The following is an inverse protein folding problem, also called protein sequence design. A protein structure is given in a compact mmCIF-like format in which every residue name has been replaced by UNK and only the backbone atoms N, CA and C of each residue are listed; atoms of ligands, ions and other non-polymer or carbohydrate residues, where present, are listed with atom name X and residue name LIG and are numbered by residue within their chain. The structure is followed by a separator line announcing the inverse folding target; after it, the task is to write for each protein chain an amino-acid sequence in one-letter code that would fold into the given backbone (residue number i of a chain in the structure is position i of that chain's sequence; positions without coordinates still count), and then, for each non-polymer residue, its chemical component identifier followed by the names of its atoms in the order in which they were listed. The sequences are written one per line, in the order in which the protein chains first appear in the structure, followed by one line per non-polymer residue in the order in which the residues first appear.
data_IF_170414058197
#
_entry.id   IF_170414058197
#
_cell.length_a   1.000
_cell.length_b   1.000
_cell.length_c   1.000
_cell.angle_alpha   90.00
_cell.angle_beta   90.00
_cell.angle_gamma   90.00
#
_symmetry.space_group_name_H-M   'P 1'
#
loop_
_entity.id
_entity.type
_entity.pdbx_description
1 polymer ?
#
# COMPACT_ATOMS: atom_id res chain seq x y z
N UNK A 1 -58.71 1.58 47.00
CA UNK A 1 -57.74 3.13 47.07
C UNK A 1 -56.31 2.43 47.05
N UNK A 2 -55.78 2.49 45.61
CA UNK A 2 -55.02 2.35 45.51
C UNK A 2 -54.19 3.51 44.62
N UNK A 3 -52.88 4.37 45.95
CA UNK A 3 -52.56 5.31 45.74
C UNK A 3 -51.87 5.69 44.08
N UNK A 4 -52.06 6.72 43.34
CA UNK A 4 -51.88 6.98 42.27
C UNK A 4 -50.38 7.55 41.87
N UNK A 5 -49.53 7.35 43.44
CA UNK A 5 -48.13 7.95 43.88
C UNK A 5 -47.12 6.93 43.45
N UNK A 6 -47.58 5.54 43.17
CA UNK A 6 -46.77 4.38 42.87
C UNK A 6 -46.67 4.04 41.08
N UNK A 7 -46.84 4.79 40.51
CA UNK A 7 -47.14 4.39 39.05
C UNK A 7 -45.97 5.77 38.41
N UNK A 8 -46.11 6.77 39.11
CA UNK A 8 -44.97 7.67 38.96
C UNK A 8 -43.55 7.87 39.22
N UNK A 9 -43.43 7.08 40.24
CA UNK A 9 -42.34 6.62 40.55
C UNK A 9 -41.28 5.81 39.49
N UNK A 10 -42.19 4.58 38.82
CA UNK A 10 -41.79 4.09 37.69
C UNK A 10 -41.75 4.42 36.31
N UNK A 11 -42.50 6.19 35.97
CA UNK A 11 -41.95 6.42 34.73
C UNK A 11 -41.00 7.10 35.14
N UNK A 12 -40.57 8.23 36.36
CA UNK A 12 -40.01 8.90 36.62
C UNK A 12 -38.41 8.33 36.73
N UNK A 13 -38.29 6.74 37.33
CA UNK A 13 -36.88 6.32 37.17
C UNK A 13 -36.47 6.03 35.73
N UNK A 14 -37.21 5.96 34.70
CA UNK A 14 -36.93 5.59 33.09
C UNK A 14 -36.66 7.04 32.50
N UNK A 15 -36.71 7.83 32.96
CA UNK A 15 -36.35 9.56 32.02
C UNK A 15 -34.89 9.66 32.65
N UNK A 16 -34.23 9.66 33.83
CA UNK A 16 -32.76 9.75 34.10
C UNK A 16 -32.24 9.08 33.64
N UNK A 17 -32.02 7.86 33.36
CA UNK A 17 -31.73 6.80 32.76
C UNK A 17 -31.53 6.42 31.45
N UNK A 18 -32.44 7.19 30.21
CA UNK A 18 -32.39 7.18 29.36
C UNK A 18 -31.99 8.25 28.25
N UNK A 19 -31.48 9.33 29.12
CA UNK A 19 -31.07 10.46 28.71
C UNK A 19 -29.12 10.41 28.63
N UNK A 20 -29.11 9.52 29.89
CA UNK A 20 -27.46 9.13 30.48
C UNK A 20 -27.15 8.07 28.96
N UNK A 21 -28.05 6.83 29.13
CA UNK A 21 -27.67 6.26 28.08
C UNK A 21 -27.78 6.45 26.28
N UNK A 22 -28.31 7.35 26.14
CA UNK A 22 -28.69 7.90 24.77
C UNK A 22 -27.25 9.07 24.64
N UNK A 23 -27.11 9.89 25.68
CA UNK A 23 -25.66 10.55 25.77
C UNK A 23 -24.53 10.17 25.57
N UNK A 24 -24.37 9.04 26.50
CA UNK A 24 -23.16 8.26 26.08
C UNK A 24 -22.96 7.41 24.77
N UNK A 25 -24.61 6.88 24.55
CA UNK A 25 -24.14 6.00 23.25
C UNK A 25 -23.45 7.24 22.20
N UNK A 26 -24.16 8.68 22.17
CA UNK A 26 -24.05 9.04 21.37
C UNK A 26 -22.57 10.00 21.38
N UNK A 27 -21.90 10.24 22.26
CA UNK A 27 -20.50 10.63 22.45
C UNK A 27 -19.56 8.95 22.26
N UNK A 28 -19.78 7.72 22.67
CA UNK A 28 -19.10 6.62 22.02
C UNK A 28 -19.38 6.46 20.35
N UNK A 29 -20.73 6.91 20.12
CA UNK A 29 -20.70 6.66 18.49
C UNK A 29 -19.55 7.94 17.66
N UNK A 30 -19.98 9.04 18.43
CA UNK A 30 -19.01 10.50 17.92
C UNK A 30 -17.41 10.25 17.90
N UNK A 31 -17.07 9.31 19.16
CA UNK A 31 -15.50 8.92 19.48
C UNK A 31 -15.22 7.91 18.47
N UNK A 32 -15.93 7.09 18.56
CA UNK A 32 -15.92 5.82 17.65
C UNK A 32 -15.75 6.02 15.91
N UNK A 33 -16.47 7.02 15.84
CA UNK A 33 -16.77 7.78 14.16
C UNK A 33 -15.35 8.57 13.58
N UNK A 34 -15.43 9.46 15.08
CA UNK A 34 -13.87 10.42 15.08
C UNK A 34 -12.68 9.40 14.77
N UNK A 35 -12.31 8.35 15.37
CA UNK A 35 -11.04 7.36 15.32
C UNK A 35 -10.62 6.69 14.16
N UNK A 36 -12.17 6.00 13.31
CA UNK A 36 -12.15 5.13 12.28
C UNK A 36 -11.90 6.23 11.14
N UNK A 37 -11.95 7.64 11.12
CA UNK A 37 -11.73 8.87 10.13
C UNK A 37 -10.22 8.52 10.32
N UNK A 38 -9.45 8.24 11.20
CA UNK A 38 -7.87 8.50 11.37
C UNK A 38 -7.35 7.44 11.50
N UNK A 39 -7.05 6.41 10.90
CA UNK A 39 -6.35 5.28 10.38
C UNK A 39 -5.63 5.97 9.31
N UNK A 40 -3.79 5.79 9.48
CA UNK A 40 -3.06 6.38 9.10
C UNK A 40 -2.73 4.85 8.14
N UNK A 41 -2.30 4.64 7.02
CA UNK A 41 -2.33 3.77 6.07
C UNK A 41 -0.56 2.94 6.86
N UNK A 42 -1.02 1.54 6.92
CA UNK A 42 -0.46 0.27 7.41
C UNK A 42 1.04 0.20 7.08
N UNK A 43 2.44 1.01 6.98
CA UNK A 43 3.36 1.10 6.23
C UNK A 43 4.30 0.25 6.70
N UNK A 44 4.12 -1.17 7.61
CA UNK A 44 4.97 -1.90 8.11
C UNK A 44 5.15 -3.12 7.55
N UNK A 45 3.49 -3.86 6.98
CA UNK A 45 4.29 -5.33 6.30
C UNK A 45 4.79 -5.08 5.06
N UNK A 46 5.93 -6.21 4.79
CA UNK A 46 6.43 -6.61 3.70
C UNK A 46 5.48 -6.28 2.47
N UNK A 47 6.24 -6.08 1.50
CA UNK A 47 5.33 -6.54 0.29
C UNK A 47 5.33 -7.86 0.08
N UNK A 48 4.04 -8.08 -0.67
CA UNK A 48 3.90 -9.56 -1.08
C UNK A 48 3.14 -9.38 -2.53
N UNK A 49 3.61 -10.35 -3.36
CA UNK A 49 3.01 -10.57 -4.60
C UNK A 49 2.02 -11.16 -5.00
N UNK A 50 1.54 -12.09 -3.74
CA UNK A 50 0.39 -13.13 -3.88
C UNK A 50 0.30 -14.05 -4.87
N UNK A 51 -1.24 -14.96 -4.54
CA UNK A 51 -1.04 -16.04 -5.38
C UNK A 51 -1.26 -15.91 -6.85
N UNK A 52 -1.66 -14.93 -7.03
CA UNK A 52 -2.61 -14.47 -8.71
C UNK A 52 -1.01 -14.20 -9.60
N UNK A 53 -1.63 -14.13 -10.98
CA UNK A 53 -0.14 -14.10 -12.12
C UNK A 53 -0.31 -13.14 -12.54
N UNK A 54 -0.92 -11.72 -12.51
CA UNK A 54 -0.57 -10.75 -12.40
C UNK A 54 0.84 -10.17 -12.50
N UNK A 55 1.09 -9.14 -13.28
CA UNK A 55 2.21 -8.44 -13.40
C UNK A 55 1.80 -6.69 -13.12
N UNK A 56 1.61 -6.13 -11.65
CA UNK A 56 1.02 -4.86 -11.83
C UNK A 56 2.62 -4.31 -10.85
N UNK A 57 3.22 -3.26 -11.35
CA UNK A 57 3.88 -2.62 -10.41
C UNK A 57 3.27 -1.61 -9.38
N UNK A 58 3.77 -2.04 -8.80
CA UNK A 58 3.64 -1.35 -7.10
C UNK A 58 4.44 -0.44 -6.10
N UNK A 59 4.07 0.08 -5.27
CA UNK A 59 5.19 0.84 -4.37
C UNK A 59 5.01 0.17 -2.76
N UNK A 60 6.00 -0.09 -2.65
CA UNK A 60 5.59 -0.02 -0.94
C UNK A 60 6.91 0.57 -0.13
N UNK A 61 6.77 1.06 1.45
CA UNK A 61 7.30 1.32 2.12
C UNK A 61 8.70 0.42 2.74
N UNK A 62 10.02 0.76 2.39
CA UNK A 62 10.69 0.05 3.00
C UNK A 62 11.57 1.33 4.08
N UNK A 63 11.31 -0.04 5.57
CA UNK A 63 11.76 0.55 6.58
C UNK A 63 13.30 1.12 6.47
N UNK A 64 14.48 0.17 6.23
CA UNK A 64 15.46 0.05 6.26
C UNK A 64 16.01 1.51 5.39
N UNK A 65 15.56 1.41 4.01
CA UNK A 65 15.93 2.91 3.36
C UNK A 65 15.19 4.26 3.64
N UNK A 66 13.89 4.08 4.60
CA UNK A 66 13.22 5.28 5.31
C UNK A 66 12.79 5.22 3.60
N UNK A 67 12.16 4.84 2.25
CA UNK A 67 12.17 5.06 0.93
C UNK A 67 11.14 4.17 0.80
N UNK A 68 9.95 4.44 -0.46
CA UNK A 68 9.40 3.64 -1.06
C UNK A 68 10.20 2.81 -2.14
N UNK A 69 10.39 1.47 -2.61
CA UNK A 69 10.54 1.11 -3.44
C UNK A 69 9.68 0.22 -4.56
N UNK A 70 9.98 0.18 -5.54
CA UNK A 70 9.38 -0.45 -6.73
C UNK A 70 9.18 -2.38 -6.51
N UNK A 71 7.79 -2.82 -6.95
CA UNK A 71 7.28 -4.60 -6.09
C UNK A 71 6.24 -4.64 -7.24
N UNK A 72 6.51 -6.42 -7.89
CA UNK A 72 5.43 -6.38 -8.75
C UNK A 72 4.70 -7.24 -7.62
N UNK A 73 3.42 -7.15 -7.81
CA UNK A 73 1.67 -7.36 -7.62
C UNK A 73 1.11 -8.31 -8.43
N UNK A 74 1.03 -9.65 -7.92
CA UNK A 74 -0.05 -10.76 -8.84
C UNK A 74 -1.70 -10.31 -8.79
N UNK A 75 -2.12 -8.91 -8.40
CA UNK A 75 -3.37 -8.43 -8.26
C UNK A 75 -4.57 -9.48 -7.63
N UNK A 76 -3.89 -10.12 -6.40
CA UNK A 76 -4.43 -10.05 -5.24
C UNK A 76 -3.72 -10.32 -3.81
N UNK A 77 -4.82 -10.80 -2.85
CA UNK A 77 -4.22 -11.08 -1.49
C UNK A 77 -2.78 -9.57 -1.25
N UNK A 78 -3.81 -8.73 -1.52
CA UNK A 78 -3.06 -6.89 -1.03
C UNK A 78 -2.96 -7.00 0.22
N UNK A 79 -1.47 -6.24 1.04
CA UNK A 79 -1.24 -5.53 1.66
C UNK A 79 -1.22 -4.29 1.80
N UNK A 80 -1.60 -3.61 3.10
CA UNK A 80 -1.74 -2.29 3.21
C UNK A 80 -0.80 -1.38 2.72
N UNK A 81 0.75 -2.07 2.73
CA UNK A 81 2.06 -1.83 2.22
C UNK A 81 2.24 -2.03 0.96
N UNK A 82 1.20 -1.12 -0.12
CA UNK A 82 0.80 -1.34 -1.94
C UNK A 82 0.39 -0.37 -1.88
N UNK A 83 0.72 0.57 -2.95
CA UNK A 83 0.35 1.73 -3.35
C UNK A 83 0.91 1.95 -4.66
N UNK A 84 -0.08 2.83 -5.60
CA UNK A 84 0.17 2.78 -6.73
C UNK A 84 1.06 3.74 -7.56
N UNK A 85 2.07 4.73 -6.55
CA UNK A 85 2.82 5.58 -6.96
C UNK A 85 3.75 5.83 -6.08
N UNK A 86 5.03 6.25 -6.24
CA UNK A 86 5.96 6.57 -5.15
C UNK A 86 5.56 7.95 -4.52
N UNK A 87 5.22 9.09 -4.68
CA UNK A 87 4.12 9.97 -4.05
C UNK A 87 3.36 10.15 -3.24
N UNK A 88 2.39 8.56 -4.03
CA UNK A 88 1.33 8.28 -2.72
C UNK A 88 2.01 7.14 -1.47
N UNK A 89 2.65 6.21 -2.00
CA UNK A 89 3.71 5.72 -0.83
C UNK A 89 4.07 6.97 0.16
N UNK A 90 5.17 7.14 -0.13
CA UNK A 90 5.85 8.57 0.67
C UNK A 90 5.20 9.71 1.23
N UNK A 91 4.19 10.10 0.86
CA UNK A 91 3.38 10.60 1.57
C UNK A 91 2.35 10.06 2.27
N UNK A 92 1.93 8.35 2.46
CA UNK A 92 1.58 7.68 3.21
C UNK A 92 2.47 7.59 4.51
N UNK A 93 3.81 7.34 4.35
CA UNK A 93 4.35 6.56 4.77
C UNK A 93 5.73 7.38 5.82
N UNK A 94 6.04 8.49 5.14
CA UNK A 94 7.51 8.78 5.55
C UNK A 94 7.47 10.44 6.22
N UNK A 95 6.21 10.22 7.44
CA UNK A 95 6.24 10.88 8.58
C UNK A 95 6.22 12.52 8.38
N UNK A 96 5.49 13.11 7.96
CA UNK A 96 5.91 14.71 7.22
C UNK A 96 7.32 15.23 6.83
N UNK A 97 8.45 14.39 6.30
CA UNK A 97 9.07 14.54 5.66
C UNK A 97 9.07 15.50 4.87
N UNK A 98 8.27 15.57 3.72
CA UNK A 98 8.32 15.77 2.79
C UNK A 98 6.80 17.05 2.73
N UNK A 99 6.94 18.35 2.99
CA UNK A 99 5.75 19.06 2.75
C UNK A 99 5.67 19.90 1.82
N UNK A 100 6.54 19.63 0.42
CA UNK A 100 6.21 20.64 -0.55
C UNK A 100 6.29 19.49 -1.55
N UNK A 101 4.97 19.48 -2.60
CA UNK A 101 4.71 18.58 -3.91
C UNK A 101 6.29 18.41 -4.73
N UNK A 102 7.20 19.93 -4.94
CA UNK A 102 8.10 19.75 -5.68
C UNK A 102 9.13 19.14 -5.38
N UNK A 103 9.39 19.06 -4.28
CA UNK A 103 10.55 17.82 -3.67
C UNK A 103 10.30 16.24 -3.67
N UNK A 104 8.61 16.27 -3.48
CA UNK A 104 8.44 15.09 -3.16
C UNK A 104 8.06 14.47 -4.73
N UNK A 105 8.05 15.29 -5.50
CA UNK A 105 8.10 14.30 -6.92
C UNK A 105 9.52 14.14 -7.38
N UNK A 106 10.94 15.36 -7.03
CA UNK A 106 11.68 14.68 -7.75
C UNK A 106 12.54 14.35 -6.88
N UNK A 107 12.20 13.93 -5.67
CA UNK A 107 12.68 12.40 -4.80
C UNK A 107 12.43 11.33 -5.92
N UNK A 108 10.91 11.36 -5.75
CA UNK A 108 10.45 10.06 -6.67
C UNK A 108 10.79 9.92 -7.97
N UNK A 109 11.70 10.91 -9.26
CA UNK A 109 12.23 10.71 -10.20
C UNK A 109 13.23 9.92 -9.99
N UNK A 110 13.91 10.00 -8.76
CA UNK A 110 15.37 9.77 -8.68
C UNK A 110 15.12 8.46 -8.25
N UNK A 111 14.29 7.91 -7.52
CA UNK A 111 14.19 6.27 -6.77
C UNK A 111 13.49 5.56 -8.33
N UNK A 112 12.87 6.60 -9.26
CA UNK A 112 12.54 5.32 -10.52
C UNK A 112 13.72 5.54 -11.44
N UNK A 113 14.33 6.30 -11.47
CA UNK A 113 15.78 6.45 -11.99
C UNK A 113 16.87 5.24 -11.78
N UNK A 114 17.17 5.25 -9.98
CA UNK A 114 17.76 4.27 -9.29
C UNK A 114 17.16 2.68 -9.90
N UNK A 115 15.65 2.87 -9.66
CA UNK A 115 14.61 1.51 -10.19
C UNK A 115 15.33 0.53 -11.26
N UNK A 116 15.35 1.51 -12.56
CA UNK A 116 15.50 1.63 -13.65
C UNK A 116 16.60 0.98 -14.50
N UNK A 117 17.57 2.05 -13.96
CA UNK A 117 18.98 1.76 -13.77
C UNK A 117 19.16 0.02 -13.54
N UNK A 118 19.00 -0.12 -11.70
CA UNK A 118 19.03 -1.47 -11.47
C UNK A 118 18.14 -2.76 -12.52
N UNK A 119 17.20 -2.46 -12.42
CA UNK A 119 16.75 -3.32 -13.85
C UNK A 119 17.46 -3.62 -15.01
N UNK A 120 17.96 -2.49 -15.45
CA UNK A 120 18.74 -2.78 -16.65
C UNK A 120 20.40 -3.04 -16.39
N UNK A 121 21.07 -2.82 -15.37
CA UNK A 121 22.32 -4.00 -14.88
C UNK A 121 21.86 -5.02 -14.55
N UNK A 122 20.63 -5.51 -14.11
CA UNK A 122 20.44 -6.96 -13.92
C UNK A 122 20.73 -7.82 -15.65
N UNK A 123 20.32 -7.05 -16.12
CA UNK A 123 20.30 -7.79 -18.07
C UNK A 123 22.54 -8.19 -18.50
N UNK A 124 23.01 -7.41 -17.83
CA UNK A 124 23.99 -7.62 -17.72
C UNK A 124 24.44 -6.25 -19.04
N UNK A 125 25.68 -6.40 -19.63
CA UNK A 125 26.37 -5.44 -20.90
C UNK A 125 25.90 -6.30 -21.66
N UNK A 126 25.04 -6.27 -22.23
CA UNK A 126 24.46 -6.91 -23.96
C UNK A 126 26.35 -6.72 -24.62
N UNK A 127 26.76 -7.74 -24.75
CA UNK A 127 28.49 -7.66 -25.58
C UNK A 127 27.83 -7.98 -26.85
N UNK A 128 27.28 -6.59 -27.54
CA UNK A 128 27.77 -6.37 -29.02
C UNK A 128 28.52 -7.43 -29.88
N UNK A 129 29.78 -7.62 -29.40
CA UNK A 129 30.74 -7.86 -30.01
C UNK A 129 30.98 -9.31 -30.99
N UNK A 130 29.63 -10.04 -30.52
CA UNK A 130 29.24 -11.67 -31.17
C UNK A 130 28.04 -11.00 -31.80
N UNK A 131 28.51 -9.79 -32.96
CA UNK A 131 28.02 -9.74 -33.86
C UNK A 131 28.47 -11.28 -35.29
N UNK A 132 28.79 -12.40 -35.28
CA UNK A 132 29.56 -13.47 -35.47
C UNK A 132 29.51 -14.66 -34.61
N UNK A 133 28.37 -15.69 -34.26
CA UNK A 133 28.55 -16.79 -34.06
C UNK A 133 27.67 -18.23 -34.05
N UNK A 134 26.12 -17.78 -33.53
CA UNK A 134 25.77 -19.04 -33.39
C UNK A 134 24.67 -19.39 -34.75
N UNK A 135 24.76 -18.56 -35.90
CA UNK A 135 23.41 -18.53 -37.07
C UNK A 135 25.05 -19.46 -38.18
N UNK A 136 25.82 -19.12 -38.10
CA UNK A 136 26.67 -20.24 -39.60
C UNK A 136 27.21 -21.70 -38.83
N UNK A 137 27.36 -22.16 -37.34
CA UNK A 137 27.59 -22.92 -37.23
C UNK A 137 26.21 -24.18 -37.50
N UNK A 138 24.52 -23.67 -37.32
CA UNK A 138 23.88 -24.79 -37.87
C UNK A 138 23.98 -24.58 -39.48
N UNK A 139 24.17 -24.09 -40.09
CA UNK A 139 23.79 -23.72 -41.61
C UNK A 139 24.92 -24.94 -42.15
N UNK A 140 26.16 -24.61 -41.61
CA UNK A 140 27.66 -25.76 -41.95
C UNK A 140 27.53 -27.05 -41.71
N UNK A 141 26.25 -27.46 -40.74
CA UNK A 141 26.14 -28.48 -40.41
C UNK A 141 24.96 -29.37 -41.25
N UNK A 142 24.15 -28.75 -41.76
CA UNK A 142 23.21 -28.98 -42.89
C UNK A 142 23.49 -29.60 -44.71
N UNK A 143 24.76 -28.68 -44.82
CA UNK A 143 25.43 -29.03 -45.70
C UNK A 143 26.74 -30.57 -46.08
N UNK A 144 26.67 -31.28 -44.58
CA UNK A 144 28.09 -32.38 -44.86
C UNK A 144 26.56 -33.77 -44.79
N UNK A 145 25.56 -33.75 -45.05
CA UNK A 145 24.18 -35.36 -44.57
C UNK A 145 23.59 -35.15 -46.23
N UNK A 146 24.48 -34.49 -47.35
CA UNK A 146 23.91 -34.82 -49.07
C UNK A 146 24.89 -35.38 -49.93
#
# INVERSE_FOLDING_TARGET
HFSLKGLIDLVCGMRSFCWSLGMTTCLVLVLKIGAERFKSPDCAPEPVSGTCRGHHERWFYNKSTEKCDIFYWGGCDEKPNNFPNCTFCMQSCSCNEYKNTTELEALCEKIEEEADQKYWDSFGSYDDTDHNSSWYEYSAEQTSTQ
#
